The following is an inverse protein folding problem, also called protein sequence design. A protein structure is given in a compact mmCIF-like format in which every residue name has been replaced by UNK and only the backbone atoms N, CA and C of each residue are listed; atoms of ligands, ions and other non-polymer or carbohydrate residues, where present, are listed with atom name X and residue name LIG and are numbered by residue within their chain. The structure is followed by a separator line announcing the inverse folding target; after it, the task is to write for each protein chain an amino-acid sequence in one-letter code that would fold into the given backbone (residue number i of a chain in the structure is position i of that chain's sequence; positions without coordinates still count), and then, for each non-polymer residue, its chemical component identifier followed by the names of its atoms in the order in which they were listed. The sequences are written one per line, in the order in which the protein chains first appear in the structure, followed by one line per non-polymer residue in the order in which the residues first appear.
data_IF_015917956245
#
_entry.id   IF_015917956245
#
_cell.length_a   1.000
_cell.length_b   1.000
_cell.length_c   1.000
_cell.angle_alpha   90.00
_cell.angle_beta   90.00
_cell.angle_gamma   90.00
#
_symmetry.space_group_name_H-M   'P 1'
#
loop_
_entity.id
_entity.type
_entity.pdbx_description
1 polymer ?
#
# COMPACT_ATOMS: atom_id res chain seq x y z
N UNK A 1 2.51 21.69 10.97
CA UNK A 1 2.25 20.30 10.42
C UNK A 1 1.79 20.38 8.96
N UNK A 2 1.76 21.10 7.62
CA UNK A 2 0.50 21.31 6.69
C UNK A 2 0.64 20.41 5.74
N UNK A 3 1.55 19.10 5.60
CA UNK A 3 1.92 18.13 4.52
C UNK A 3 0.92 16.96 4.69
N UNK A 4 0.81 16.37 5.89
CA UNK A 4 -0.26 15.44 5.88
C UNK A 4 -1.78 16.03 5.69
N UNK A 5 -1.69 17.09 5.69
CA UNK A 5 -3.23 17.30 5.23
C UNK A 5 -3.61 17.48 3.71
N UNK A 6 -2.38 18.05 2.94
CA UNK A 6 -2.24 17.57 1.29
C UNK A 6 -2.09 16.05 0.95
N UNK A 7 -1.41 15.55 1.41
CA UNK A 7 -1.40 14.15 1.16
C UNK A 7 -2.84 13.16 1.10
N UNK A 8 -3.29 13.71 1.78
CA UNK A 8 -4.88 13.08 2.54
C UNK A 8 -6.24 13.95 1.65
N UNK A 9 -5.79 15.12 1.27
CA UNK A 9 -6.88 15.60 0.70
C UNK A 9 -6.52 14.78 -1.30
N UNK A 10 -5.13 14.62 -1.62
CA UNK A 10 -4.99 13.80 -2.67
C UNK A 10 -5.21 12.71 -2.94
N UNK A 11 -5.68 11.59 -1.98
CA UNK A 11 -6.24 10.73 -1.94
C UNK A 11 -7.55 10.92 -1.97
N UNK A 12 -8.42 11.54 -1.34
CA UNK A 12 -9.49 11.73 -1.55
C UNK A 12 -10.10 11.91 -2.73
N UNK A 13 -9.21 12.98 -3.35
CA UNK A 13 -9.65 13.57 -5.13
C UNK A 13 -9.75 12.30 -6.07
N UNK A 14 -8.70 11.66 -5.66
CA UNK A 14 -8.16 10.65 -6.53
C UNK A 14 -9.58 9.17 -6.63
N UNK A 15 -10.03 9.30 -5.19
CA UNK A 15 -10.95 7.88 -4.63
C UNK A 15 -12.60 8.94 -5.64
N UNK A 16 -12.70 9.80 -5.63
CA UNK A 16 -14.05 10.92 -6.41
C UNK A 16 -13.39 10.20 -7.99
N UNK A 17 -12.60 9.92 -8.16
CA UNK A 17 -12.60 10.33 -9.63
C UNK A 17 -12.73 8.63 -10.03
N UNK A 18 -11.89 7.95 -9.48
CA UNK A 18 -11.82 6.62 -9.58
C UNK A 18 -13.46 6.34 -9.34
N UNK A 19 -14.34 6.61 -8.38
CA UNK A 19 -15.44 6.46 -8.24
C UNK A 19 -16.85 7.23 -9.34
N UNK A 20 -16.19 8.00 -10.11
CA UNK A 20 -16.82 8.36 -10.68
C UNK A 20 -16.90 7.91 -12.25
N UNK A 21 -15.68 7.34 -12.65
CA UNK A 21 -15.58 6.41 -13.88
C UNK A 21 -15.36 4.69 -13.69
N UNK A 22 -15.58 4.50 -12.54
CA UNK A 22 -15.90 2.73 -12.13
C UNK A 22 -17.00 2.90 -13.04
N UNK A 23 -17.60 2.09 -14.29
CA UNK A 23 -18.54 1.82 -14.82
C UNK A 23 -19.10 3.01 -16.07
N UNK A 24 -18.14 3.45 -15.93
CA UNK A 24 -18.58 4.83 -17.20
C UNK A 24 -17.68 4.69 -18.96
N UNK A 25 -17.89 4.13 -19.59
CA UNK A 25 -17.35 3.40 -21.28
C UNK A 25 -17.44 5.22 -21.89
N UNK A 26 -18.08 6.11 -21.53
CA UNK A 26 -18.07 7.61 -22.55
C UNK A 26 -16.89 8.10 -22.58
N UNK A 27 -16.77 9.30 -23.59
CA UNK A 27 -15.83 10.16 -23.68
C UNK A 27 -15.22 10.66 -22.64
N UNK A 28 -14.40 10.97 -21.90
CA UNK A 28 -14.31 11.92 -20.88
C UNK A 28 -13.37 12.96 -21.11
N UNK A 29 -13.46 14.21 -21.20
CA UNK A 29 -12.94 15.39 -21.70
C UNK A 29 -12.20 16.25 -20.26
N UNK A 30 -10.73 16.27 -20.02
CA UNK A 30 -9.96 17.07 -19.36
C UNK A 30 -9.66 18.13 -19.74
N UNK A 31 -9.92 19.14 -19.40
CA UNK A 31 -9.00 20.48 -19.52
C UNK A 31 -8.50 20.83 -17.73
N UNK A 32 -7.34 21.30 -18.07
CA UNK A 32 -6.55 21.93 -17.25
C UNK A 32 -6.08 23.28 -16.92
N UNK A 33 -6.08 24.23 -16.18
CA UNK A 33 -6.03 24.96 -15.97
C UNK A 33 -5.13 25.53 -14.87
N UNK A 34 -4.23 26.89 -14.59
CA UNK A 34 -2.84 27.04 -14.03
C UNK A 34 -3.38 26.24 -12.63
N UNK A 35 -4.19 26.57 -11.94
CA UNK A 35 -4.61 25.96 -10.55
C UNK A 35 -6.06 24.80 -10.52
N UNK A 36 -6.57 24.62 -11.67
CA UNK A 36 -7.40 24.00 -11.81
C UNK A 36 -7.63 22.79 -12.67
N UNK A 37 -7.78 21.43 -12.44
CA UNK A 37 -8.51 20.35 -13.20
C UNK A 37 -9.86 20.43 -13.60
N UNK A 38 -10.46 20.36 -14.49
CA UNK A 38 -12.59 19.90 -14.89
C UNK A 38 -12.08 18.54 -15.50
N UNK A 39 -13.08 17.84 -14.94
CA UNK A 39 -13.14 16.20 -15.75
C UNK A 39 -14.50 16.65 -15.88
N UNK A 40 -14.85 16.25 -16.99
CA UNK A 40 -16.30 16.27 -17.20
C UNK A 40 -16.49 14.95 -18.16
N UNK A 41 -17.64 14.06 -17.45
CA UNK A 41 -18.51 13.07 -18.37
C UNK A 41 -19.80 13.18 -18.79
N UNK A 42 -20.28 12.73 -19.26
CA UNK A 42 -21.93 13.43 -20.29
C UNK A 42 -22.87 13.65 -19.20
N UNK A 43 -22.77 13.41 -18.03
CA UNK A 43 -23.66 13.46 -16.80
C UNK A 43 -23.46 14.52 -15.46
N UNK A 44 -21.74 14.26 -15.62
CA UNK A 44 -21.15 15.11 -14.32
C UNK A 44 -19.63 15.63 -14.72
N UNK A 45 -19.62 16.55 -13.72
CA UNK A 45 -18.40 17.50 -13.46
C UNK A 45 -17.85 17.63 -12.55
N UNK A 46 -16.45 17.44 -12.38
CA UNK A 46 -15.85 17.36 -11.29
C UNK A 46 -14.65 18.69 -11.30
N UNK A 47 -14.73 19.24 -10.54
CA UNK A 47 -14.06 20.25 -10.49
C UNK A 47 -12.38 20.38 -9.64
N UNK A 48 -11.61 20.25 -9.54
CA UNK A 48 -11.03 20.64 -8.48
C UNK A 48 -9.22 21.53 -8.71
N UNK A 49 -8.96 22.08 -7.20
CA UNK A 49 -8.57 22.66 -7.21
C UNK A 49 -6.74 22.11 -7.18
N UNK A 50 -5.75 21.93 -8.14
CA UNK A 50 -4.52 21.68 -8.09
C UNK A 50 -3.57 22.25 -6.65
N UNK A 51 -2.64 21.23 -6.74
CA UNK A 51 -1.66 21.55 -5.61
C UNK A 51 -0.73 22.64 -6.31
N UNK A 52 -0.80 23.62 -5.34
CA UNK A 52 0.44 24.11 -6.05
C UNK A 52 2.17 23.76 -5.09
N UNK A 53 2.89 23.56 -6.32
CA UNK A 53 3.77 22.29 -5.66
C UNK A 53 4.81 21.79 -7.03
N UNK A 54 5.93 21.67 -6.58
CA UNK A 54 6.60 20.38 -8.00
C UNK A 54 6.30 19.01 -7.19
N UNK A 55 5.56 18.46 -8.28
CA UNK A 55 5.01 17.15 -7.88
C UNK A 55 6.80 16.02 -7.27
N UNK A 56 6.82 15.51 -6.36
CA UNK A 56 8.09 14.96 -5.75
C UNK A 56 8.41 13.72 -6.55
N UNK A 57 10.35 13.58 -6.64
CA UNK A 57 10.82 12.50 -7.99
C UNK A 57 10.38 11.59 -7.09
N UNK A 58 9.63 10.49 -7.25
CA UNK A 58 9.30 9.36 -6.63
C UNK A 58 10.41 8.51 -7.26
N UNK A 59 10.96 8.60 -8.24
CA UNK A 59 12.11 7.39 -8.62
C UNK A 59 13.34 7.72 -7.35
N UNK A 60 13.89 8.44 -6.78
CA UNK A 60 14.03 9.00 -5.42
C UNK A 60 13.84 7.84 -4.37
N UNK A 61 12.59 7.66 -4.34
CA UNK A 61 12.05 6.84 -2.60
C UNK A 61 11.70 5.45 -3.45
N UNK A 62 12.35 5.01 -4.53
CA UNK A 62 12.30 3.72 -5.22
C UNK A 62 13.71 3.35 -4.43
N UNK A 63 13.39 1.51 -3.72
CA UNK A 63 14.40 1.39 -3.07
C UNK A 63 15.61 1.11 -4.07
N UNK A 64 16.39 0.66 -4.52
CA UNK A 64 17.20 -0.27 -5.31
C UNK A 64 18.08 -1.45 -4.97
N UNK A 65 18.26 -1.20 -2.92
CA UNK A 65 19.34 -2.00 -2.86
C UNK A 65 18.61 -3.34 -1.75
N UNK A 66 17.04 -3.68 -2.02
CA UNK A 66 16.70 -4.56 -1.27
C UNK A 66 16.53 -5.69 -1.51
N UNK A 67 17.45 -6.58 -1.51
CA UNK A 67 17.98 -8.33 -2.45
C UNK A 67 17.93 -9.21 -1.24
N UNK A 68 16.57 -8.98 -0.19
CA UNK A 68 16.08 -10.12 0.67
C UNK A 68 14.37 -10.09 -0.34
N UNK A 69 14.12 -11.14 -0.57
CA UNK A 69 13.15 -11.53 -1.55
C UNK A 69 11.70 -12.25 -0.83
N UNK A 70 10.71 -11.73 -0.23
CA UNK A 70 9.75 -12.38 0.45
C UNK A 70 8.96 -13.00 -0.77
N UNK A 71 8.23 -14.05 -0.79
CA UNK A 71 7.76 -15.02 -2.46
C UNK A 71 6.35 -15.62 -1.93
N UNK A 72 5.50 -14.68 -1.82
CA UNK A 72 4.39 -15.90 -1.19
C UNK A 72 2.80 -16.05 -1.66
N UNK A 73 2.18 -17.07 -1.81
CA UNK A 73 0.30 -16.60 -1.99
C UNK A 73 -0.49 -15.67 -1.65
N UNK A 74 -1.23 -14.35 -2.79
CA UNK A 74 -1.36 -13.40 -2.55
C UNK A 74 -2.81 -13.43 -1.70
N UNK A 75 -3.50 -14.42 -2.05
CA UNK A 75 -4.92 -14.65 -1.29
C UNK A 75 -4.63 -14.81 0.45
N UNK A 76 -3.25 -15.70 0.82
CA UNK A 76 -3.06 -16.73 1.95
C UNK A 76 -2.38 -14.97 2.89
N UNK A 77 -1.58 -14.29 1.67
CA UNK A 77 -1.05 -13.11 2.79
C UNK A 77 -2.29 -12.23 2.71
N UNK A 78 -3.22 -11.86 2.26
CA UNK A 78 -3.98 -10.54 2.44
C UNK A 78 -4.84 -11.18 3.77
N UNK A 79 -5.97 -12.33 3.16
CA UNK A 79 -6.66 -12.73 4.20
C UNK A 79 -5.86 -12.98 5.88
N UNK A 80 -4.71 -13.33 5.76
CA UNK A 80 -3.88 -13.81 7.14
C UNK A 80 -3.30 -12.01 7.47
N UNK A 81 -2.85 -11.10 6.74
CA UNK A 81 -2.72 -9.84 7.28
C UNK A 81 -3.96 -9.16 7.97
N UNK A 82 -5.60 -9.35 6.97
CA UNK A 82 -6.43 -8.99 7.70
C UNK A 82 -6.88 -9.90 8.89
N UNK A 83 -6.98 -10.77 9.24
CA UNK A 83 -7.33 -11.51 10.15
C UNK A 83 -6.61 -10.83 11.52
N UNK A 84 -5.30 -10.97 11.32
CA UNK A 84 -4.15 -10.26 12.31
C UNK A 84 -4.99 -8.85 12.65
N UNK A 85 -4.66 -8.56 11.90
CA UNK A 85 -5.05 -7.11 11.99
C UNK A 85 -6.31 -6.36 12.67
N UNK A 86 -7.81 -7.51 12.81
CA UNK A 86 -8.72 -7.36 13.45
C UNK A 86 -8.61 -7.64 14.83
N UNK A 87 -7.32 -7.85 15.12
CA UNK A 87 -7.42 -7.92 16.67
C UNK A 87 -7.77 -6.34 17.25
N UNK A 88 -6.90 -5.60 16.48
CA UNK A 88 -6.55 -4.45 17.08
C UNK A 88 -7.87 -3.51 16.88
N UNK A 89 -8.52 -2.66 17.68
CA UNK A 89 -9.90 -1.70 17.46
C UNK A 89 -9.26 -0.43 16.45
N UNK A 90 -7.94 -0.24 16.68
CA UNK A 90 -7.30 0.96 15.96
C UNK A 90 -6.84 0.36 14.83
N UNK A 91 -7.28 0.67 13.42
CA UNK A 91 -6.71 0.13 11.92
C UNK A 91 -5.23 0.68 11.92
N UNK A 92 -4.77 1.80 12.81
CA UNK A 92 -3.52 1.80 12.63
C UNK A 92 -2.26 1.35 13.14
N UNK A 93 -2.66 0.28 13.96
CA UNK A 93 -1.84 -0.26 14.33
C UNK A 93 -0.77 -1.20 13.70
N UNK A 94 0.38 -1.48 13.78
CA UNK A 94 1.21 -2.20 12.32
C UNK A 94 1.25 -3.72 12.71
N UNK A 95 1.26 -4.32 11.71
CA UNK A 95 1.61 -5.92 11.80
C UNK A 95 2.81 -5.80 11.69
N UNK A 96 3.32 -6.49 12.87
CA UNK A 96 5.35 -7.14 12.52
C UNK A 96 5.02 -8.27 12.12
N UNK A 97 6.22 -8.75 11.00
CA UNK A 97 6.26 -9.38 10.36
C UNK A 97 7.96 -9.70 11.20
N UNK A 98 7.73 -11.05 11.33
CA UNK A 98 9.04 -11.89 11.98
C UNK A 98 9.27 -13.00 10.52
N UNK A 99 10.54 -12.63 9.98
CA UNK A 99 10.74 -13.54 9.23
C UNK A 99 12.09 -14.19 9.46
N UNK A 100 12.30 -15.75 9.17
CA UNK A 100 12.94 -16.63 9.23
C UNK A 100 13.10 -17.39 7.67
N UNK A 101 13.41 -18.48 7.87
CA UNK A 101 13.84 -19.81 7.20
C UNK A 101 12.52 -20.26 6.44
N UNK A 102 12.09 -19.75 5.45
CA UNK A 102 10.63 -20.18 4.86
C UNK A 102 9.21 -19.95 5.26
N UNK A 103 9.39 -19.25 6.45
CA UNK A 103 8.47 -18.68 7.42
C UNK A 103 8.31 -16.84 7.69
N UNK A 104 6.96 -16.93 7.57
CA UNK A 104 6.31 -15.57 8.00
C UNK A 104 5.63 -15.61 9.21
N UNK A 105 6.08 -15.20 9.95
CA UNK A 105 5.16 -15.00 11.40
C UNK A 105 4.53 -13.48 11.56
N UNK A 106 3.35 -13.18 11.60
CA UNK A 106 2.49 -12.19 11.73
C UNK A 106 2.21 -11.37 13.07
N UNK A 107 2.20 -10.47 13.39
CA UNK A 107 1.63 -10.54 14.60
C UNK A 107 1.45 -9.13 14.89
N UNK A 108 0.56 -8.78 15.66
CA UNK A 108 -0.32 -7.81 16.35
C UNK A 108 -0.61 -7.54 17.38
N UNK A 109 0.27 -6.31 18.71
CA UNK A 109 0.05 -6.65 20.08
C UNK A 109 -0.67 -5.27 20.70
N UNK A 110 -1.91 -5.27 20.85
CA UNK A 110 -2.74 -3.90 21.55
C UNK A 110 -3.14 -4.37 22.56
N UNK A 111 -2.90 -3.81 23.81
CA UNK A 111 -2.83 -3.71 25.33
C UNK A 111 -4.32 -3.55 25.56
N UNK A 112 -5.24 -3.10 24.90
CA UNK A 112 -6.87 -3.47 24.90
C UNK A 112 -7.72 -4.11 24.30
N UNK A 113 -7.20 -4.76 23.13
CA UNK A 113 -7.91 -5.73 22.51
C UNK A 113 -7.08 -7.33 22.63
N UNK A 114 -5.87 -7.41 22.88
CA UNK A 114 -5.25 -8.44 23.18
C UNK A 114 -4.05 -8.68 21.51
N UNK A 115 -3.60 -9.84 21.58
CA UNK A 115 -2.51 -10.38 20.96
C UNK A 115 -3.23 -11.07 19.20
N UNK A 116 -2.77 -10.95 18.42
CA UNK A 116 -3.30 -11.52 17.08
C UNK A 116 -1.92 -12.11 16.75
N UNK A 117 -1.72 -13.54 16.62
CA UNK A 117 -0.65 -14.04 15.94
C UNK A 117 -0.78 -15.32 14.60
N UNK A 118 0.12 -15.16 13.85
CA UNK A 118 -0.32 -16.11 12.51
C UNK A 118 0.53 -16.17 11.99
N UNK A 119 1.08 -17.70 11.21
CA UNK A 119 2.38 -18.04 10.74
C UNK A 119 2.33 -18.68 9.67
N UNK A 120 2.77 -18.72 8.34
CA UNK A 120 2.78 -18.22 7.01
C UNK A 120 3.62 -19.07 6.58
N UNK A 121 3.69 -19.90 5.19
CA UNK A 121 4.90 -20.72 4.66
C UNK A 121 5.48 -19.98 3.42
N UNK A 122 5.98 -19.41 3.28
CA UNK A 122 6.84 -17.64 2.48
C UNK A 122 8.00 -18.41 2.05
N UNK A 123 8.47 -18.26 0.93
CA UNK A 123 9.90 -18.71 0.27
C UNK A 123 10.58 -17.35 0.88
N UNK A 124 11.75 -17.55 1.61
CA UNK A 124 12.56 -16.05 2.59
C UNK A 124 14.05 -16.76 3.14
N UNK A 125 15.09 -16.48 2.99
CA UNK A 125 16.35 -17.11 3.42
C UNK A 125 17.39 -16.26 3.89
N UNK A 126 16.30 -15.62 4.78
CA UNK A 126 17.21 -14.19 5.92
C UNK A 126 16.08 -14.57 7.26
N UNK A 127 16.74 -13.69 7.79
CA UNK A 127 15.93 -13.67 9.57
C UNK A 127 15.67 -12.06 9.20
N UNK A 128 14.40 -11.28 9.57
CA UNK A 128 14.40 -10.05 9.67
C UNK A 128 13.17 -9.35 10.48
N UNK A 129 13.31 -8.64 11.12
CA UNK A 129 12.08 -8.38 11.80
C UNK A 129 11.62 -7.24 11.55
N UNK A 130 10.75 -6.62 11.05
CA UNK A 130 10.32 -5.51 10.14
C UNK A 130 8.56 -5.08 10.69
N UNK A 131 7.70 -3.88 10.81
CA UNK A 131 6.71 -3.83 10.96
C UNK A 131 6.36 -2.32 9.74
N UNK A 132 4.59 -2.97 9.34
CA UNK A 132 4.11 -2.27 8.50
C UNK A 132 2.48 -1.63 8.95
N UNK A 133 2.22 -0.47 8.67
CA UNK A 133 1.02 -0.43 8.64
C UNK A 133 0.09 -1.67 7.78
N UNK A 134 -1.07 -2.30 8.37
CA UNK A 134 -1.94 -3.32 8.31
C UNK A 134 -2.84 -2.53 7.05
N UNK A 135 -3.00 -1.43 6.93
CA UNK A 135 -4.17 -1.09 6.07
C UNK A 135 -3.81 -1.27 4.69
N UNK A 136 -2.35 -0.31 4.66
CA UNK A 136 -1.03 -0.14 3.59
C UNK A 136 -1.04 -1.23 2.73
N UNK A 137 -1.15 -2.56 3.71
CA UNK A 137 -0.52 -4.01 2.94
C UNK A 137 -2.16 -4.42 2.33
N UNK A 138 -3.08 -4.60 3.23
CA UNK A 138 -4.21 -4.65 2.74
C UNK A 138 -4.71 -3.82 0.97
N UNK A 139 -4.26 -2.68 1.50
CA UNK A 139 -5.06 -1.69 0.34
C UNK A 139 -4.19 -2.14 -0.82
N UNK A 140 -2.66 -2.64 -0.97
CA UNK A 140 -2.20 -3.01 -2.02
C UNK A 140 -2.44 -4.41 -2.57
N UNK A 141 -2.64 -5.21 -1.72
CA UNK A 141 -2.55 -6.30 -1.88
C UNK A 141 -3.80 -6.71 -2.45
N UNK A 142 -5.05 -5.93 -2.10
CA UNK A 142 -6.35 -5.63 -3.22
C UNK A 142 -6.54 -5.18 -4.09
N UNK A 143 -5.27 -5.32 -4.92
CA UNK A 143 -5.19 -4.33 -6.05
C UNK A 143 -4.61 -5.27 -7.31
N UNK A 144 -3.66 -6.32 -6.40
CA UNK A 144 -3.30 -7.26 -7.57
C UNK A 144 -3.39 -8.29 -7.86
N UNK A 145 -3.78 -8.63 -8.85
CA UNK A 145 -4.62 -9.69 -9.82
C UNK A 145 -3.56 -11.34 -9.85
N UNK A 146 -2.64 -11.18 -9.38
CA UNK A 146 -1.49 -12.35 -9.82
C UNK A 146 -2.17 -13.35 -8.37
N UNK A 147 -1.34 -14.65 -8.73
CA UNK A 147 -1.28 -15.55 -7.61
C UNK A 147 -0.47 -15.36 -6.72
N UNK A 148 0.55 -14.39 -6.57
CA UNK A 148 1.09 -14.32 -5.56
C UNK A 148 1.70 -12.85 -5.55
N UNK A 149 2.44 -12.34 -4.28
CA UNK A 149 3.09 -11.26 -4.00
C UNK A 149 4.27 -11.51 -3.68
N UNK A 150 5.73 -10.32 -4.38
CA UNK A 150 6.91 -10.08 -3.63
C UNK A 150 6.99 -9.28 -3.19
N UNK A 151 7.53 -9.14 -2.16
CA UNK A 151 8.19 -8.20 -1.07
C UNK A 151 9.79 -8.21 -1.23
N UNK A 152 10.24 -6.87 -1.94
CA UNK A 152 11.28 -6.94 -1.61
C UNK A 152 12.23 -5.75 0.02
N UNK A 153 12.73 -6.69 0.67
CA UNK A 153 13.08 -5.94 1.78
C UNK A 153 14.46 -5.98 1.53
N UNK A 154 14.98 -5.11 2.85
CA UNK A 154 16.89 -4.72 3.02
C UNK A 154 16.88 -4.61 4.59
N UNK A 155 16.25 -4.07 5.28
CA UNK A 155 16.75 -3.92 7.00
C UNK A 155 15.17 -3.23 7.45
N UNK A 156 15.34 -3.39 8.81
CA UNK A 156 14.21 -2.73 9.97
C UNK A 156 13.50 -1.59 9.03
N UNK A 157 14.25 -0.75 8.70
CA UNK A 157 14.23 0.56 8.84
C UNK A 157 14.31 1.22 7.05
N UNK A 158 14.43 0.30 5.89
CA UNK A 158 14.38 0.71 4.82
C UNK A 158 13.05 0.65 4.25
N UNK A 159 12.61 0.89 3.37
CA UNK A 159 11.22 1.21 2.25
C UNK A 159 11.19 -0.46 1.99
N UNK A 160 9.97 -1.09 2.12
CA UNK A 160 9.71 -2.23 0.99
C UNK A 160 9.78 -1.89 -0.61
N UNK A 161 10.02 -2.79 -1.19
CA UNK A 161 9.35 -2.53 -2.40
C UNK A 161 8.30 -4.01 -2.73
N UNK A 162 6.91 -3.82 -2.98
CA UNK A 162 5.99 -4.51 -3.16
C UNK A 162 5.87 -5.24 -4.51
N UNK A 163 5.56 -5.67 -6.00
CA UNK A 163 5.65 -6.16 -6.50
C UNK A 163 4.06 -7.25 -6.91
N UNK A 164 3.24 -6.95 -8.22
CA UNK A 164 3.09 -8.43 -8.47
C UNK A 164 3.99 -9.01 -9.65
N UNK A 165 4.23 -10.11 -9.55
CA UNK A 165 4.93 -11.15 -11.06
C UNK A 165 4.06 -11.26 -11.98
N UNK A 166 2.82 -10.81 -12.00
CA UNK A 166 1.81 -10.61 -13.19
C UNK A 166 1.69 -9.58 -14.19
N UNK A 167 2.01 -8.31 -13.33
CA UNK A 167 2.02 -7.03 -13.42
C UNK A 167 3.44 -6.31 -13.17
N UNK A 168 4.19 -6.20 -14.57
CA UNK A 168 5.39 -5.47 -14.77
C UNK A 168 5.74 -4.35 -14.74
N UNK A 169 4.50 -3.78 -14.58
CA UNK A 169 4.04 -1.85 -14.79
C UNK A 169 4.18 -1.19 -13.45
N UNK A 170 3.08 -2.28 -12.98
CA UNK A 170 2.71 -1.99 -10.87
C UNK A 170 4.05 -1.66 -10.23
N UNK A 171 4.73 -0.96 -9.60
CA UNK A 171 5.72 -0.83 -8.09
C UNK A 171 4.85 -0.30 -7.15
N UNK A 172 5.10 -0.66 -5.68
CA UNK A 172 4.51 -0.42 -4.14
C UNK A 172 5.79 -0.38 -3.52
N UNK A 173 5.57 1.02 -3.11
CA UNK A 173 6.44 1.47 -1.88
C UNK A 173 6.18 2.03 -0.68
N UNK A 174 6.61 1.08 0.13
CA UNK A 174 5.74 1.09 1.92
C UNK A 174 6.70 1.44 2.58
N UNK A 175 6.67 2.26 3.50
CA UNK A 175 7.55 2.80 5.11
C UNK A 175 7.16 2.19 5.75
N UNK A 176 8.90 1.17 6.59
CA UNK A 176 8.07 0.48 7.58
C UNK A 176 7.46 1.55 8.68
N UNK A 177 6.91 0.74 9.78
CA UNK A 177 6.43 1.28 11.32
C UNK A 177 7.56 1.38 11.73
N UNK A 178 8.40 2.49 12.65
CA UNK A 178 9.38 2.82 13.58
C UNK A 178 8.36 1.85 15.03
N UNK A 179 9.21 0.99 15.25
CA UNK A 179 8.34 0.07 16.72
C UNK A 179 9.25 0.76 18.03
#
# INVERSE_FOLDING_TARGET
QPESSAASDVYKRQFQLCALLENYDGDIKVSCQKSKIKIQLENSLLISKLIDGKFPNYIQVIPKNNKKKLDIDLQLFLSSVDRVASVSLDKKDGVKFSLEKDKLNLSVNNASSGDGKETLNAKFDHELDISFNSRYLIDIASQLDGEKIEIFLNDSGSPALIKDPSDFDSIYVVMPMKG
#
